data_IF_452338698820
#
_entry.id   IF_452338698820
#
_cell.length_a   1.000
_cell.length_b   1.000
_cell.length_c   1.000
_cell.angle_alpha   90.00
_cell.angle_beta   90.00
_cell.angle_gamma   90.00
#
_symmetry.space_group_name_H-M   'P 1'
#
loop_
_entity.id
_entity.type
_entity.pdbx_description
1 polymer ?
#
# COMPACT_ATOMS: atom_id res chain seq x y z
N UNK A 1 17.72 -5.36 -4.29
CA UNK A 1 16.61 -5.39 -5.26
C UNK A 1 16.35 -5.02 -6.50
N UNK A 2 16.22 -5.57 -7.87
CA UNK A 2 15.56 -5.24 -9.18
C UNK A 2 13.98 -5.82 -9.38
N UNK A 3 13.21 -4.37 -9.01
CA UNK A 3 12.26 -4.43 -9.38
C UNK A 3 11.24 -5.04 -10.70
N UNK A 4 11.67 -6.03 -11.06
CA UNK A 4 12.11 -5.76 -12.72
C UNK A 4 11.19 -6.58 -13.62
N UNK A 5 10.31 -8.04 -12.76
CA UNK A 5 9.40 -8.86 -13.62
C UNK A 5 8.44 -9.36 -12.84
N UNK A 6 8.02 -8.99 -11.56
CA UNK A 6 7.06 -9.16 -10.90
C UNK A 6 6.26 -7.99 -10.24
N UNK A 7 6.59 -6.89 -10.48
CA UNK A 7 5.97 -5.63 -9.44
C UNK A 7 4.90 -5.41 -10.01
N UNK A 8 3.62 -5.10 -9.35
CA UNK A 8 2.09 -4.78 -9.67
C UNK A 8 1.99 -3.49 -8.60
N UNK A 9 1.43 -2.28 -9.27
CA UNK A 9 0.98 -1.51 -8.47
C UNK A 9 0.21 -1.71 -7.32
N UNK A 10 0.48 -1.17 -6.42
CA UNK A 10 -0.26 -1.24 -5.12
C UNK A 10 0.64 -2.62 -4.34
N UNK A 11 1.84 -2.91 -4.77
CA UNK A 11 2.67 -3.85 -4.18
C UNK A 11 3.22 -2.97 -2.72
N UNK A 12 3.93 -3.46 -1.78
CA UNK A 12 4.54 -3.37 -0.63
C UNK A 12 6.27 -4.06 -0.97
N UNK A 13 6.89 -2.85 -0.40
CA UNK A 13 8.62 -2.81 -0.62
C UNK A 13 9.13 -1.95 0.61
N UNK A 14 9.65 -3.07 1.03
CA UNK A 14 10.16 -2.68 2.48
C UNK A 14 11.57 -2.03 1.43
N UNK A 15 12.11 -0.92 2.65
CA UNK A 15 13.61 -0.52 1.60
C UNK A 15 14.84 -0.87 2.68
N UNK A 16 15.86 -1.57 2.39
CA UNK A 16 16.56 -2.37 3.40
C UNK A 16 17.87 -1.01 3.45
N UNK A 17 17.63 0.15 3.37
CA UNK A 17 18.87 0.99 3.77
C UNK A 17 18.29 1.82 5.16
N UNK A 18 16.98 1.98 4.83
CA UNK A 18 15.97 3.00 6.21
C UNK A 18 14.83 1.99 6.44
N UNK A 19 14.49 1.18 6.23
CA UNK A 19 13.24 0.18 6.58
C UNK A 19 11.99 1.28 6.62
N UNK A 20 12.06 1.84 5.58
CA UNK A 20 10.55 2.20 5.17
C UNK A 20 9.51 1.58 4.40
N UNK A 21 8.44 1.48 4.77
CA UNK A 21 7.32 0.51 3.77
C UNK A 21 7.03 1.56 2.64
N UNK A 22 7.13 0.97 1.52
CA UNK A 22 6.76 1.93 0.70
C UNK A 22 5.67 1.18 -0.50
N UNK A 23 4.97 2.02 -1.36
CA UNK A 23 4.40 1.19 -1.76
C UNK A 23 4.50 1.70 -3.72
N UNK A 24 4.29 0.83 -4.90
CA UNK A 24 4.61 1.07 -5.90
C UNK A 24 3.35 1.82 -6.74
N UNK A 25 3.26 2.82 -6.63
CA UNK A 25 2.08 3.46 -7.87
C UNK A 25 2.27 3.61 -9.05
N UNK A 26 3.17 3.99 -9.67
CA UNK A 26 3.56 3.77 -11.08
C UNK A 26 4.75 3.23 -11.58
N UNK A 27 4.36 2.15 -12.51
CA UNK A 27 5.68 0.97 -13.28
C UNK A 27 6.41 1.87 -14.27
N UNK A 28 6.00 3.02 -14.89
CA UNK A 28 6.57 3.40 -16.00
C UNK A 28 6.34 4.73 -15.81
N UNK A 29 7.31 5.57 -15.48
CA UNK A 29 8.56 5.07 -14.80
C UNK A 29 8.03 4.83 -13.62
N UNK A 30 9.23 3.70 -12.90
CA UNK A 30 8.72 2.97 -11.13
C UNK A 30 9.20 4.23 -10.47
N UNK A 31 8.01 4.25 -9.80
CA UNK A 31 7.20 5.00 -9.28
C UNK A 31 6.66 4.94 -7.26
N UNK A 32 7.22 5.31 -6.50
CA UNK A 32 7.05 4.46 -5.30
C UNK A 32 6.92 5.77 -4.02
N UNK A 33 5.46 5.53 -3.55
CA UNK A 33 4.77 6.73 -2.30
C UNK A 33 5.28 5.91 -1.19
N UNK A 34 5.15 6.38 -0.30
CA UNK A 34 5.25 6.09 1.22
C UNK A 34 3.76 5.38 1.78
N UNK A 35 3.77 4.13 1.65
CA UNK A 35 2.65 3.32 1.93
C UNK A 35 1.78 3.68 3.03
N UNK A 36 1.04 4.47 3.14
CA UNK A 36 -0.13 5.45 3.87
C UNK A 36 -0.31 4.30 5.01
N UNK A 37 0.71 4.58 6.17
CA UNK A 37 0.04 3.63 7.89
C UNK A 37 -1.30 3.74 7.98
N UNK A 38 -2.72 3.83 7.14
CA UNK A 38 -3.84 4.01 7.64
C UNK A 38 -4.19 2.78 7.48
N UNK A 39 -3.02 2.11 7.99
CA UNK A 39 -3.95 1.34 8.98
C UNK A 39 -3.80 2.13 10.33
N UNK A 40 -4.17 3.23 10.41
CA UNK A 40 -4.66 3.78 11.42
C UNK A 40 -6.20 2.50 11.47
N UNK A 41 -5.72 1.44 12.76
CA UNK A 41 -6.80 0.49 13.09
C UNK A 41 -7.99 1.24 14.04
N UNK A 42 -8.28 2.35 13.51
CA UNK A 42 -8.92 2.96 14.27
C UNK A 42 -10.30 4.01 13.15
N UNK A 43 -10.09 3.30 11.61
CA UNK A 43 -11.09 4.28 10.53
C UNK A 43 -11.42 2.96 10.02
N UNK A 44 -11.47 1.69 10.17
CA UNK A 44 -12.26 0.86 9.83
C UNK A 44 -13.31 -0.18 10.83
N UNK A 45 -13.61 0.63 11.41
CA UNK A 45 -14.82 1.26 12.52
C UNK A 45 -16.09 1.40 11.56
N UNK A 46 -16.81 0.60 11.44
CA UNK A 46 -18.42 0.60 11.17
C UNK A 46 -18.85 1.18 10.05
N UNK A 47 -19.89 0.82 9.23
CA UNK A 47 -20.63 0.71 8.15
C UNK A 47 -21.37 -0.80 7.24
N UNK A 48 -21.28 -1.21 8.17
CA UNK A 48 -22.87 -2.54 7.93
C UNK A 48 -23.74 -2.31 8.63
N UNK A 49 -23.95 -0.71 7.71
CA UNK A 49 -25.60 -0.59 7.87
C UNK A 49 -26.71 -1.63 7.56
N UNK A 50 -27.56 -1.48 8.55
CA UNK A 50 -28.36 -2.57 8.48
C UNK A 50 -29.32 -2.81 7.41
N UNK A 51 -29.16 -4.00 6.83
CA UNK A 51 -29.85 -4.06 5.26
C UNK A 51 -31.90 -4.74 6.30
N UNK A 52 -32.22 -3.79 6.95
CA UNK A 52 -33.50 -4.13 7.82
C UNK A 52 -35.06 -3.99 6.58
N UNK A 53 -34.81 -5.25 5.97
CA UNK A 53 -36.43 -5.77 5.18
C UNK A 53 -36.92 -6.87 5.20
#
# INVERSE_FOLDING_TARGET
>A
MNLRDNAEVWDLIDCPECSTLLEIVDLRPPTLDYANSVVDEEDWEEDWEEDEV
#
